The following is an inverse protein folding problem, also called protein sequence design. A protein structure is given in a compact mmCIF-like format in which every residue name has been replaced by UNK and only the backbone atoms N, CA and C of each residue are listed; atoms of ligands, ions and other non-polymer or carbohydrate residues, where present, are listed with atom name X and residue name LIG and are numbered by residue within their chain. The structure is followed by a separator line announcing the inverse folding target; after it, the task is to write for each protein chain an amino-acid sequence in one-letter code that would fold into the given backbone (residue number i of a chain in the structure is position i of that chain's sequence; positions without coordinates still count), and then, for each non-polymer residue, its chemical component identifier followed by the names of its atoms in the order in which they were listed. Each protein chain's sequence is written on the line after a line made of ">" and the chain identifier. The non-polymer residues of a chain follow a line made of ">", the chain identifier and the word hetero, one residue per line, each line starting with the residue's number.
data_IF_606894006523
#
_entry.id   IF_606894006523
#
_cell.length_a   1.000
_cell.length_b   1.000
_cell.length_c   1.000
_cell.angle_alpha   90.00
_cell.angle_beta   90.00
_cell.angle_gamma   90.00
#
_symmetry.space_group_name_H-M   'P 1'
#
loop_
_entity.id
_entity.type
_entity.pdbx_description
1 polymer ?
#
# COMPACT_ATOMS: atom_id res chain seq x y z
N UNK A 1 -12.18 2.45 -9.20
CA UNK A 1 -11.08 1.44 -8.93
C UNK A 1 -11.77 1.82 -7.07
N UNK A 2 -11.18 0.45 -6.78
CA UNK A 2 -11.72 0.19 -5.51
C UNK A 2 -10.57 -0.11 -3.86
N UNK A 3 -10.77 0.54 -3.27
CA UNK A 3 -9.97 0.40 -2.06
C UNK A 3 -9.98 -0.73 -1.58
N UNK A 4 -9.87 -1.61 -1.28
CA UNK A 4 -9.75 -3.07 -0.68
C UNK A 4 -8.73 -3.06 0.31
N UNK A 5 -10.01 -3.78 1.04
CA UNK A 5 -8.92 -4.06 2.79
C UNK A 5 -8.00 -4.99 2.77
N UNK A 6 -8.06 -5.97 1.81
CA UNK A 6 -7.15 -7.16 1.14
C UNK A 6 -6.09 -6.79 0.72
N UNK A 7 -6.40 -5.95 -0.15
CA UNK A 7 -4.90 -5.19 -0.79
C UNK A 7 -4.06 -4.15 -0.15
N UNK A 8 -4.76 -3.31 0.91
CA UNK A 8 -4.18 -2.71 1.63
C UNK A 8 -3.13 -3.41 2.60
N UNK A 9 -4.02 -4.20 3.30
CA UNK A 9 -2.98 -5.37 4.25
C UNK A 9 -1.78 -6.07 3.26
N UNK A 10 -2.05 -6.83 1.98
CA UNK A 10 -1.24 -7.41 1.91
C UNK A 10 -0.06 -6.43 1.04
N UNK A 11 -0.02 -5.05 0.40
CA UNK A 11 0.75 -3.94 -0.08
C UNK A 11 1.27 -3.55 1.26
N UNK A 12 0.93 -3.62 2.55
CA UNK A 12 1.56 -3.18 3.52
C UNK A 12 2.44 -4.31 4.29
N UNK A 13 2.35 -5.37 4.47
CA UNK A 13 2.84 -6.62 4.50
C UNK A 13 4.14 -6.82 3.95
N UNK A 14 4.01 -6.76 2.13
CA UNK A 14 5.11 -6.93 1.08
C UNK A 14 5.62 -5.49 1.84
N UNK A 15 5.70 -4.65 1.74
CA UNK A 15 6.38 -3.27 1.62
C UNK A 15 7.51 -3.61 3.07
N UNK A 16 6.91 -4.28 4.30
CA UNK A 16 7.60 -4.36 5.21
C UNK A 16 9.03 -5.33 5.10
N UNK A 17 8.44 -6.18 4.53
CA UNK A 17 10.11 -7.08 3.58
C UNK A 17 11.05 -6.37 3.18
N UNK A 18 10.95 -4.96 2.60
CA UNK A 18 11.66 -4.15 1.95
C UNK A 18 12.88 -3.67 2.37
N UNK A 19 13.68 -3.50 1.75
CA UNK A 19 15.00 -2.72 2.98
C UNK A 19 15.06 -1.44 2.30
N UNK A 20 15.98 -0.37 3.29
CA UNK A 20 16.16 1.18 2.98
C UNK A 20 15.92 0.93 1.09
N UNK A 21 15.39 1.77 0.72
CA UNK A 21 15.20 1.91 -0.92
C UNK A 21 14.51 2.86 -1.69
N UNK A 22 14.16 2.95 -2.77
CA UNK A 22 13.12 4.19 -3.30
C UNK A 22 12.13 2.54 -4.13
N UNK A 23 11.02 2.83 -4.27
CA UNK A 23 10.11 1.53 -4.33
C UNK A 23 9.26 2.12 -5.75
N UNK A 24 8.62 1.13 -6.92
CA UNK A 24 7.54 1.38 -7.01
C UNK A 24 6.80 0.07 -7.29
N UNK A 25 5.43 0.48 -7.94
CA UNK A 25 4.49 -0.78 -8.22
C UNK A 25 4.85 -1.75 -8.56
N UNK A 26 5.89 -2.37 -9.43
CA UNK A 26 6.47 -3.42 -10.03
C UNK A 26 7.79 -3.56 -9.05
N UNK A 27 8.14 -3.05 -7.99
CA UNK A 27 8.62 -4.07 -6.75
C UNK A 27 7.67 -4.63 -5.90
N UNK A 28 6.24 -4.70 -6.22
CA UNK A 28 5.18 -5.38 -4.91
C UNK A 28 5.25 -6.62 -5.98
N UNK A 29 5.95 -7.69 -6.16
CA UNK A 29 5.96 -8.81 -7.21
C UNK A 29 4.88 -9.78 -6.66
N UNK A 30 4.75 -10.07 -5.49
CA UNK A 30 3.86 -10.63 -4.58
C UNK A 30 2.79 -10.42 -4.45
N UNK A 31 2.51 -9.07 -4.58
CA UNK A 31 1.00 -8.63 -4.66
C UNK A 31 0.50 -8.76 -6.20
N UNK A 32 1.44 -8.38 -6.80
CA UNK A 32 1.14 -8.67 -8.24
C UNK A 32 0.87 -9.77 -8.85
N UNK A 33 1.00 -11.17 -7.92
CA UNK A 33 0.24 -12.46 -8.45
C UNK A 33 -1.27 -12.50 -8.02
N UNK A 34 -1.52 -11.14 -7.11
CA UNK A 34 -3.59 -11.08 -6.65
C UNK A 34 -4.31 -9.81 -6.91
N UNK A 35 -3.43 -8.76 -7.51
CA UNK A 35 -3.76 -7.35 -7.78
C UNK A 35 -3.22 -7.17 -8.97
N UNK A 36 -4.28 -5.98 -9.56
CA UNK A 36 -3.78 -5.32 -10.74
C UNK A 36 -2.83 -4.50 -10.42
N UNK A 37 -1.22 -3.85 -11.22
CA UNK A 37 -0.69 -2.66 -11.00
C UNK A 37 -1.44 -1.58 -11.12
N UNK A 38 -2.69 -0.95 -11.38
CA UNK A 38 -3.79 -0.01 -10.83
C UNK A 38 -3.77 -0.10 -9.70
N UNK A 39 -4.49 -1.28 -9.33
CA UNK A 39 -5.02 -1.67 -8.05
C UNK A 39 -4.24 -1.61 -6.95
N UNK A 40 -3.08 -1.66 -6.82
CA UNK A 40 -1.30 -1.37 -6.46
C UNK A 40 -0.98 -0.10 -6.30
N UNK A 41 -1.24 0.50 -7.59
CA UNK A 41 -0.88 1.81 -7.21
C UNK A 41 -1.92 2.83 -6.78
N UNK A 42 -2.87 2.26 -6.63
CA UNK A 42 -4.09 3.00 -6.21
C UNK A 42 -4.20 3.04 -4.58
N UNK A 43 -3.72 2.08 -4.56
CA UNK A 43 -3.73 1.68 -2.39
C UNK A 43 -2.42 1.97 -2.11
N UNK A 44 -1.43 2.00 -2.97
CA UNK A 44 -0.39 2.89 -2.18
C UNK A 44 -0.44 4.58 -2.40
N UNK A 45 -0.90 5.02 -3.16
CA UNK A 45 -1.79 6.43 -3.48
C UNK A 45 -2.54 6.52 -2.27
N UNK A 46 -3.39 5.83 -1.93
CA UNK A 46 -4.09 6.24 -0.71
C UNK A 46 -3.72 5.70 0.75
N UNK A 47 -2.70 5.16 0.96
CA UNK A 47 -1.92 4.72 2.00
C UNK A 47 -1.03 5.89 2.06
N UNK A 48 -0.69 6.59 1.12
CA UNK A 48 0.03 8.09 1.33
C UNK A 48 -0.64 9.54 1.55
N UNK A 49 -1.87 9.35 1.13
CA UNK A 49 -2.78 10.27 1.70
C UNK A 49 -3.14 10.35 2.80
N UNK A 50 -3.09 8.56 3.35
CA UNK A 50 -3.51 8.78 4.89
C UNK A 50 -2.22 8.67 5.68
N UNK A 51 -1.09 9.15 5.10
CA UNK A 51 0.50 9.46 5.87
C UNK A 51 0.58 7.87 6.88
N UNK A 52 0.12 6.82 5.95
CA UNK A 52 0.82 5.67 6.59
C UNK A 52 2.13 4.36 5.78
N UNK A 53 2.24 5.49 4.78
CA UNK A 53 3.45 5.36 3.80
C UNK A 53 4.15 6.99 4.11
N UNK A 54 5.67 6.73 3.57
CA UNK A 54 6.33 7.70 3.29
C UNK A 54 6.64 7.54 1.70
N UNK A 55 6.11 8.36 0.63
CA UNK A 55 6.30 8.29 -0.70
C UNK A 55 6.61 9.53 -1.14
N UNK A 56 6.27 9.79 -3.12
CA UNK A 56 6.46 10.71 -3.55
C UNK A 56 5.51 10.48 -4.74
N UNK A 57 4.63 11.66 -4.84
CA UNK A 57 3.60 11.34 -6.00
C UNK A 57 3.91 12.33 -6.28
N UNK A 58 4.47 12.33 -7.82
CA UNK A 58 4.87 13.45 -8.89
C UNK A 58 3.82 13.53 -10.20
N UNK A 59 3.00 14.86 -10.06
CA UNK A 59 1.81 14.65 -11.27
C UNK A 59 2.25 15.89 -12.25
N UNK A 60 1.62 15.79 -13.55
CA UNK A 60 1.70 16.92 -14.22
C UNK A 60 0.90 18.17 -14.03
N UNK A 61 1.29 18.99 -14.96
CA UNK A 61 -0.09 20.19 -14.41
C UNK A 61 -1.37 19.95 -15.11
N UNK A 62 -1.47 19.24 -16.05
CA UNK A 62 -2.72 18.65 -16.15
C UNK A 62 -2.99 17.58 -15.28
N UNK A 63 -2.56 17.15 -14.64
CA UNK A 63 -2.63 16.17 -13.26
C UNK A 63 -2.63 14.25 -14.02
N UNK A 64 -1.90 14.39 -14.91
CA UNK A 64 -1.58 12.65 -15.06
C UNK A 64 -0.52 12.87 -14.32
N UNK A 65 -0.28 11.22 -13.96
CA UNK A 65 0.93 10.24 -13.31
C UNK A 65 1.86 10.33 -13.42
N UNK A 66 2.62 10.97 -13.55
CA UNK A 66 4.06 11.23 -13.86
C UNK A 66 4.91 9.77 -13.16
N UNK A 67 4.64 9.94 -11.97
CA UNK A 67 5.73 8.69 -11.40
C UNK A 67 5.46 8.79 -9.80
N UNK A 68 5.14 7.49 -9.28
CA UNK A 68 4.91 7.41 -7.85
C UNK A 68 6.00 6.62 -7.27
N UNK A 69 6.89 6.77 -6.31
CA UNK A 69 7.51 6.19 -5.49
C UNK A 69 7.52 6.11 -3.69
N UNK A 70 7.69 5.00 -3.33
CA UNK A 70 7.65 4.36 -1.96
C UNK A 70 8.78 3.89 -1.45
N UNK A 71 9.14 4.93 -0.17
CA UNK A 71 10.55 4.93 0.23
C UNK A 71 9.86 3.86 1.75
N UNK A 72 9.15 4.14 2.56
CA UNK A 72 9.24 2.94 4.06
C UNK A 72 7.74 3.19 4.22
N UNK A 73 7.80 2.37 5.24
CA UNK A 73 6.56 2.98 6.13
C UNK A 73 6.41 3.91 7.49
N UNK A 74 5.26 4.51 7.93
CA UNK A 74 5.49 5.60 8.84
C UNK A 74 5.47 4.73 9.76
N UNK A 75 5.66 5.28 10.85
CA UNK A 75 5.59 4.17 12.55
C UNK A 75 3.53 4.68 12.94
N UNK A 76 3.13 5.24 12.06
CA UNK A 76 1.71 5.03 12.39
C UNK A 76 1.29 3.89 10.94
N UNK A 77 1.82 4.20 10.09
CA UNK A 77 1.78 2.49 8.72
C UNK A 77 2.12 1.23 9.73
N UNK A 78 3.22 1.10 10.59
CA UNK A 78 3.34 0.03 11.33
C UNK A 78 2.07 -0.19 12.63
N UNK A 79 1.99 0.50 13.09
CA UNK A 79 0.94 0.63 13.89
C UNK A 79 -0.43 0.52 13.58
N UNK A 80 -1.13 0.47 12.35
CA UNK A 80 -1.62 0.03 11.55
C UNK A 80 -1.88 -1.24 11.36
N UNK A 81 -0.71 -1.51 10.59
CA UNK A 81 -0.05 -2.88 10.03
C UNK A 81 -0.76 -4.34 11.08
N UNK A 82 0.09 -3.50 12.45
CA UNK A 82 -0.12 -4.48 13.44
C UNK A 82 -1.62 -4.61 13.84
N UNK A 83 -2.69 -3.77 13.83
CA UNK A 83 -4.05 -3.88 14.29
C UNK A 83 -4.67 -5.33 13.16
N UNK A 84 -3.82 -4.81 11.69
CA UNK A 84 -4.95 -5.60 10.41
C UNK A 84 -3.95 -6.88 10.03
N UNK A 85 -2.92 -7.15 10.96
CA UNK A 85 -1.95 -8.29 10.44
C UNK A 85 -2.63 -9.63 11.01
N UNK A 86 -2.87 -9.92 12.68
CA UNK A 86 -3.56 -11.15 12.56
C UNK A 86 -4.95 -11.48 11.74
N UNK A 87 -4.94 -12.81 11.14
CA UNK A 87 -5.36 -13.30 9.93
C UNK A 87 -6.95 -13.28 10.98
N UNK A 88 -6.56 -14.04 12.15
CA UNK A 88 -8.12 -14.26 13.35
C UNK A 88 -8.45 -12.93 13.58
N UNK A 89 -7.94 -11.54 14.24
CA UNK A 89 -8.78 -10.50 13.52
C UNK A 89 -9.17 -10.18 12.31
N UNK A 90 -8.53 -10.05 11.31
CA UNK A 90 -8.82 -9.65 10.03
C UNK A 90 -10.27 -10.41 9.43
N UNK A 91 -9.76 -11.77 9.30
CA UNK A 91 -11.60 -11.80 9.05
C UNK A 91 -12.60 -12.01 10.20
N UNK A 92 -12.18 -12.07 11.60
CA UNK A 92 -13.44 -12.29 11.75
C UNK A 92 -14.29 -10.53 12.67
N UNK A 93 -13.02 -9.26 12.63
CA UNK A 93 -13.82 -8.38 12.96
C UNK A 93 -13.38 -6.97 12.28
N UNK A 94 -12.92 -6.84 11.21
CA UNK A 94 -12.35 -5.91 10.06
C UNK A 94 -12.62 -6.03 8.29
N UNK A 95 -12.78 -7.29 8.38
CA UNK A 95 -13.26 -7.41 7.05
C UNK A 95 -14.88 -6.67 6.73
N UNK A 96 -15.13 -6.21 5.59
CA UNK A 96 -16.15 -5.64 5.84
C UNK A 96 -17.01 -6.59 4.79
N UNK A 97 -18.19 -7.58 4.83
CA UNK A 97 -19.11 -8.26 4.17
C UNK A 97 -19.78 -7.67 2.97
#
# INVERSE_FOLDING_TARGET
>A
MQLTPDCIRDVLLELETFHIGVYKVDSFQNCLLHYSSEQILYTLIKLYEGAYINAQLIRSPDGQLITFRVYDMTFQGHEFLEKIRSDTVWDQKLKPV
#
